data_IF_973958589003
#
_entry.id   IF_973958589003
#
_cell.length_a   1.000
_cell.length_b   1.000
_cell.length_c   1.000
_cell.angle_alpha   90.00
_cell.angle_beta   90.00
_cell.angle_gamma   90.00
#
_symmetry.space_group_name_H-M   'P 1'
#
loop_
_entity.id
_entity.type
_entity.pdbx_description
1 polymer ?
#
# COMPACT_ATOMS: atom_id res chain seq x y z
N UNK A 1 6.78 -24.87 10.22
CA UNK A 1 6.34 -25.54 9.32
C UNK A 1 5.14 -24.71 8.32
N UNK A 2 5.21 -23.94 7.36
CA UNK A 2 4.27 -23.47 6.45
C UNK A 2 3.57 -24.71 5.89
N UNK A 3 1.90 -24.39 5.72
CA UNK A 3 0.80 -25.54 5.22
C UNK A 3 0.38 -24.79 3.95
N UNK A 4 0.09 -25.36 3.00
CA UNK A 4 -0.49 -24.81 1.73
C UNK A 4 -1.93 -25.51 1.95
N UNK A 5 -2.30 -24.11 1.97
CA UNK A 5 -4.19 -23.56 1.92
C UNK A 5 -4.78 -23.48 0.72
N UNK A 6 -5.78 -24.00 0.57
CA UNK A 6 -6.57 -22.84 -0.49
C UNK A 6 -7.05 -21.86 0.08
N UNK A 7 -6.94 -20.47 -0.94
CA UNK A 7 -7.10 -19.32 -0.53
C UNK A 7 -8.51 -18.92 0.10
N UNK A 8 -9.42 -19.91 -0.41
CA UNK A 8 -11.12 -20.08 0.44
C UNK A 8 -10.72 -20.01 1.72
N UNK A 9 -10.06 -21.27 1.82
CA UNK A 9 -10.28 -21.80 3.36
C UNK A 9 -8.84 -21.09 4.37
N UNK A 10 -8.04 -20.60 3.63
CA UNK A 10 -7.71 -19.68 4.71
C UNK A 10 -7.98 -18.99 5.27
N UNK A 11 -7.43 -18.52 6.91
CA UNK A 11 -8.02 -17.75 8.00
C UNK A 11 -7.30 -16.23 7.52
N UNK A 12 -8.17 -15.70 7.45
CA UNK A 12 -7.69 -14.48 7.28
C UNK A 12 -7.03 -13.63 8.58
N UNK A 13 -7.78 -14.06 9.82
CA UNK A 13 -8.18 -13.61 11.08
C UNK A 13 -6.57 -12.70 11.69
N UNK A 14 -5.33 -13.31 11.41
CA UNK A 14 -3.93 -12.62 11.50
C UNK A 14 -3.82 -11.76 10.57
N UNK A 15 -4.28 -11.58 9.00
CA UNK A 15 -3.90 -10.62 8.14
C UNK A 15 -4.78 -9.47 8.01
N UNK A 16 -6.29 -9.53 8.89
CA UNK A 16 -7.01 -8.50 9.20
C UNK A 16 -6.70 -7.70 10.45
N UNK A 17 -6.26 -8.18 11.73
CA UNK A 17 -5.48 -7.84 12.84
C UNK A 17 -4.51 -7.25 12.65
N UNK A 18 -3.29 -7.67 11.67
CA UNK A 18 -2.22 -6.82 11.28
C UNK A 18 -2.17 -5.81 11.00
N UNK A 19 -2.91 -5.79 9.42
CA UNK A 19 -3.18 -4.48 8.66
C UNK A 19 -4.16 -3.40 9.36
N UNK A 20 -4.81 -4.07 10.87
CA UNK A 20 -5.30 -3.09 11.67
C UNK A 20 -4.71 -1.93 12.56
N UNK A 21 -3.59 -3.18 13.28
CA UNK A 21 -2.26 -2.38 13.81
C UNK A 21 -1.54 -1.56 13.29
N UNK A 22 -1.18 -1.71 12.13
CA UNK A 22 -0.67 -0.85 11.04
C UNK A 22 -1.26 0.36 10.35
N UNK A 23 -2.47 0.29 10.62
CA UNK A 23 -3.39 1.62 9.69
C UNK A 23 -2.70 2.42 9.08
N UNK A 24 -3.72 3.36 8.67
CA UNK A 24 -3.97 3.68 6.84
C UNK A 24 -2.54 3.98 6.35
N UNK A 25 -1.67 4.74 6.90
CA UNK A 25 -0.50 5.69 6.54
C UNK A 25 0.26 4.18 6.39
N UNK A 26 0.36 3.10 7.20
CA UNK A 26 1.71 2.13 7.06
C UNK A 26 0.68 1.09 5.99
N UNK A 27 0.05 1.06 5.46
CA UNK A 27 -0.97 0.06 4.48
C UNK A 27 -0.39 1.35 3.33
N UNK A 28 -0.71 2.35 3.43
CA UNK A 28 -0.21 2.99 2.27
C UNK A 28 1.07 2.72 1.38
N UNK A 29 1.71 2.92 2.49
CA UNK A 29 3.59 2.58 1.79
C UNK A 29 3.71 1.43 1.95
N UNK A 30 3.25 0.12 2.38
CA UNK A 30 3.18 -1.17 1.60
C UNK A 30 2.88 -1.14 0.17
N UNK A 31 1.58 -0.74 0.42
CA UNK A 31 1.08 -0.94 -1.19
C UNK A 31 1.98 -0.21 -2.07
N UNK A 32 2.44 1.22 -2.16
CA UNK A 32 3.30 2.17 -2.21
C UNK A 32 4.63 1.03 -3.15
N UNK A 33 5.39 0.61 -1.74
CA UNK A 33 6.36 -0.19 -2.31
C UNK A 33 6.38 -1.64 -3.30
N UNK A 34 5.28 -2.19 -2.95
CA UNK A 34 4.95 -3.33 -3.94
C UNK A 34 4.14 -2.78 -5.41
N UNK A 35 4.24 -1.70 -5.53
CA UNK A 35 4.04 -0.68 -6.88
C UNK A 35 5.69 -0.61 -7.54
N UNK A 36 6.41 -0.08 -6.86
CA UNK A 36 7.63 0.16 -7.13
C UNK A 36 8.48 -0.99 -7.60
N UNK A 37 8.28 -2.17 -6.89
CA UNK A 37 8.32 -3.36 -6.81
C UNK A 37 8.11 -4.16 -8.77
N UNK A 38 6.90 -3.73 -8.41
CA UNK A 38 6.18 -4.18 -10.08
C UNK A 38 6.64 -3.57 -11.07
N UNK A 39 6.78 -1.99 -10.91
CA UNK A 39 7.21 -1.31 -12.24
C UNK A 39 9.08 -1.63 -12.25
N UNK A 40 9.66 -1.75 -11.58
CA UNK A 40 11.12 -2.03 -11.43
C UNK A 40 11.60 -3.54 -12.39
N UNK A 41 10.51 -4.49 -11.63
CA UNK A 41 10.64 -5.98 -12.47
C UNK A 41 10.14 -5.20 -13.79
N UNK A 42 9.23 -4.16 -14.72
CA UNK A 42 9.12 -3.80 -16.02
C UNK A 42 10.15 -3.05 -16.47
N UNK A 43 11.51 -2.98 -15.91
CA UNK A 43 12.29 -1.94 -16.44
C UNK A 43 11.68 -0.30 -15.99
N UNK A 44 10.86 0.00 -15.32
CA UNK A 44 10.41 1.28 -15.52
C UNK A 44 10.98 2.26 -14.40
N UNK A 45 10.83 3.49 -14.90
CA UNK A 45 11.15 4.32 -13.83
C UNK A 45 10.13 4.73 -13.60
N UNK A 46 10.19 4.81 -11.79
CA UNK A 46 8.87 5.29 -11.17
C UNK A 46 8.79 6.66 -10.37
N UNK A 47 8.13 7.60 -10.89
CA UNK A 47 8.14 8.75 -9.84
C UNK A 47 8.09 8.54 -8.30
N UNK A 48 8.89 9.19 -8.00
CA UNK A 48 8.73 9.60 -6.37
C UNK A 48 7.25 9.48 -5.67
N UNK A 49 6.79 8.79 -4.72
CA UNK A 49 5.34 8.99 -3.71
C UNK A 49 5.45 10.21 -3.30
N UNK A 50 4.39 11.17 -4.06
CA UNK A 50 3.75 12.50 -3.42
C UNK A 50 3.07 12.27 -2.22
N UNK A 51 3.70 12.49 -0.89
CA UNK A 51 3.65 12.36 0.15
C UNK A 51 2.80 13.47 1.19
N UNK A 52 2.51 14.50 0.13
CA UNK A 52 1.93 15.65 0.68
C UNK A 52 0.69 16.09 -1.03
N UNK A 53 -0.30 16.92 -0.51
CA UNK A 53 -1.41 17.27 -1.61
C UNK A 53 -1.33 18.82 -1.06
N UNK A 54 -1.12 19.91 -1.55
CA UNK A 54 -1.42 21.28 -1.04
C UNK A 54 -2.81 21.54 -1.71
N UNK A 55 -4.48 22.57 -1.86
CA UNK A 55 -4.65 22.74 -2.44
C UNK A 55 -4.78 24.23 -2.11
N UNK A 56 -4.17 24.97 -3.05
CA UNK A 56 -4.23 26.47 -2.98
C UNK A 56 -5.52 27.00 -3.53
N UNK A 57 -6.58 27.70 -2.38
CA UNK A 57 -7.69 28.35 -2.79
C UNK A 57 -7.08 29.76 -3.20
N UNK A 58 -7.48 30.85 -4.63
CA UNK A 58 -7.69 32.16 -4.59
C UNK A 58 -8.63 32.59 -3.54
N UNK A 59 -8.04 33.62 -3.23
CA UNK A 59 -8.86 34.40 -1.90
C UNK A 59 -9.69 35.26 -2.61
N UNK A 60 -11.41 34.97 -2.81
CA UNK A 60 -12.60 36.11 -3.08
C UNK A 60 -11.94 37.18 -2.65
N UNK A 61 -11.98 38.23 -3.06
CA UNK A 61 -12.30 40.00 -2.78
C UNK A 61 -13.28 40.55 -2.33
#
# INVERSE_FOLDING_TARGET
MSKLVSLNKMDRSFDLEFWDKVGVQGRFQALWQMVLEAEAIKGKNVPPLQRSVQNIKRRKS
#
